data_IF_956515774127
#
_entry.id   IF_956515774127
#
_cell.length_a   1.000
_cell.length_b   1.000
_cell.length_c   1.000
_cell.angle_alpha   90.00
_cell.angle_beta   90.00
_cell.angle_gamma   90.00
#
_symmetry.space_group_name_H-M   'P 1'
#
loop_
_entity.id
_entity.type
_entity.pdbx_description
1 polymer ?
#
# COMPACT_ATOMS: atom_id res chain seq x y z
N UNK A 1 -53.73 -75.93 126.29
CA UNK A 1 -54.09 -74.80 125.15
C UNK A 1 -54.04 -76.21 124.02
N UNK A 2 -54.56 -75.96 123.04
CA UNK A 2 -54.04 -77.14 121.55
C UNK A 2 -54.03 -76.19 120.53
N UNK A 3 -52.87 -76.24 119.89
CA UNK A 3 -52.71 -75.35 118.78
C UNK A 3 -53.74 -75.13 117.73
N UNK A 4 -53.99 -73.92 117.16
CA UNK A 4 -54.98 -74.20 115.71
C UNK A 4 -54.34 -75.11 114.88
N UNK A 5 -55.01 -75.82 114.09
CA UNK A 5 -54.64 -76.40 113.29
C UNK A 5 -53.64 -75.53 111.74
N UNK A 6 -52.80 -75.39 111.08
CA UNK A 6 -51.90 -74.68 110.36
C UNK A 6 -53.30 -74.12 109.15
N UNK A 7 -53.34 -73.01 108.73
CA UNK A 7 -53.71 -72.45 107.75
C UNK A 7 -53.38 -73.07 106.33
N UNK A 8 -54.54 -73.08 105.78
CA UNK A 8 -54.64 -74.09 104.60
C UNK A 8 -53.40 -73.17 103.23
N UNK A 9 -52.79 -74.32 102.40
CA UNK A 9 -51.68 -72.67 101.64
C UNK A 9 -52.50 -71.80 100.97
N UNK A 10 -52.00 -71.08 100.74
CA UNK A 10 -52.76 -69.92 99.39
C UNK A 10 -52.92 -70.86 98.57
N UNK A 11 -54.00 -69.88 97.28
CA UNK A 11 -53.95 -70.70 96.15
C UNK A 11 -52.80 -70.04 95.67
N UNK A 12 -51.67 -70.30 94.25
CA UNK A 12 -51.15 -70.12 93.58
C UNK A 12 -51.38 -68.32 92.81
N UNK A 13 -50.63 -68.13 92.36
CA UNK A 13 -50.98 -66.69 91.83
C UNK A 13 -50.91 -66.75 90.29
N UNK A 14 -51.84 -66.01 89.94
CA UNK A 14 -52.27 -66.08 88.42
C UNK A 14 -51.16 -65.85 87.72
N UNK A 15 -50.89 -66.59 86.15
CA UNK A 15 -50.20 -66.37 85.24
C UNK A 15 -49.55 -64.72 84.44
N UNK A 16 -48.25 -64.51 84.84
CA UNK A 16 -48.48 -63.31 84.68
C UNK A 16 -49.12 -62.82 83.14
N UNK A 17 -49.08 -61.72 82.70
CA UNK A 17 -49.47 -61.13 80.85
C UNK A 17 -48.40 -61.47 80.25
N UNK A 18 -48.37 -61.85 79.01
CA UNK A 18 -47.67 -61.81 77.88
C UNK A 18 -47.05 -60.39 77.77
N UNK A 19 -45.84 -60.00 77.48
CA UNK A 19 -45.43 -58.71 77.27
C UNK A 19 -46.18 -58.35 76.05
N UNK A 20 -45.87 -57.01 76.41
CA UNK A 20 -46.72 -56.23 74.56
C UNK A 20 -45.14 -56.06 73.57
N UNK A 21 -45.69 -57.08 72.32
CA UNK A 21 -44.92 -56.74 71.40
C UNK A 21 -43.88 -55.69 70.89
N UNK A 22 -42.54 -55.78 70.91
CA UNK A 22 -42.09 -54.31 70.32
C UNK A 22 -42.60 -53.69 69.36
N UNK A 23 -42.09 -52.36 69.05
CA UNK A 23 -42.32 -51.32 68.15
C UNK A 23 -41.69 -51.85 67.10
N UNK A 24 -42.24 -51.52 65.57
CA UNK A 24 -41.75 -51.51 64.35
C UNK A 24 -40.49 -50.26 64.28
N UNK A 25 -39.40 -50.62 63.82
CA UNK A 25 -38.21 -49.62 63.61
C UNK A 25 -38.53 -48.84 62.40
N UNK A 26 -38.03 -47.78 62.73
CA UNK A 26 -38.12 -46.26 61.60
C UNK A 26 -37.54 -46.79 60.36
N UNK A 27 -38.44 -46.53 59.45
CA UNK A 27 -37.75 -46.11 58.15
C UNK A 27 -36.23 -45.90 57.69
N UNK A 28 -35.27 -46.37 57.10
CA UNK A 28 -33.86 -45.98 56.81
C UNK A 28 -34.19 -44.56 56.01
N UNK A 29 -32.84 -43.11 56.48
CA UNK A 29 -32.76 -42.59 55.67
C UNK A 29 -32.71 -42.12 54.09
N UNK A 30 -33.08 -41.31 52.98
CA UNK A 30 -33.02 -41.07 51.73
C UNK A 30 -31.52 -41.24 51.69
N UNK A 31 -31.10 -42.08 50.56
CA UNK A 31 -29.56 -41.43 49.82
C UNK A 31 -29.23 -39.94 49.61
N UNK A 32 -28.05 -39.90 49.48
CA UNK A 32 -27.58 -38.47 48.84
C UNK A 32 -27.88 -38.31 47.63
N UNK A 33 -27.89 -37.21 47.21
CA UNK A 33 -28.00 -36.90 45.26
C UNK A 33 -26.69 -37.16 44.87
N UNK A 34 -26.46 -37.96 43.66
CA UNK A 34 -25.74 -37.96 42.62
C UNK A 34 -24.73 -36.71 42.31
N UNK A 35 -23.50 -37.07 42.24
CA UNK A 35 -22.10 -35.81 41.84
C UNK A 35 -23.11 -35.25 40.70
N UNK A 36 -22.66 -34.25 40.35
CA UNK A 36 -23.00 -33.49 38.95
C UNK A 36 -21.62 -33.26 38.06
N UNK A 37 -22.39 -33.96 36.67
CA UNK A 37 -21.15 -34.28 35.73
C UNK A 37 -20.03 -33.19 35.37
N UNK A 38 -18.95 -33.41 34.94
CA UNK A 38 -17.51 -32.94 34.83
C UNK A 38 -18.60 -31.57 33.40
N UNK A 39 -17.51 -30.54 33.56
CA UNK A 39 -17.02 -29.59 32.52
C UNK A 39 -17.07 -30.08 31.18
N UNK A 40 -17.76 -29.38 30.14
CA UNK A 40 -17.19 -29.62 28.56
C UNK A 40 -16.05 -29.29 27.83
N UNK A 41 -15.16 -29.84 27.34
CA UNK A 41 -13.83 -29.34 26.96
C UNK A 41 -14.02 -28.05 26.27
N UNK A 42 -13.16 -27.37 25.91
CA UNK A 42 -12.70 -26.61 25.17
C UNK A 42 -13.02 -26.58 23.80
N UNK A 43 -13.44 -25.36 23.06
CA UNK A 43 -13.05 -25.79 21.60
C UNK A 43 -11.88 -25.39 20.91
N UNK A 44 -11.36 -25.69 19.79
CA UNK A 44 -10.42 -25.44 19.19
C UNK A 44 -9.99 -24.21 18.33
N UNK A 45 -9.10 -23.44 18.26
CA UNK A 45 -8.54 -22.46 17.93
C UNK A 45 -8.63 -22.48 16.45
N UNK A 46 -9.64 -20.91 16.12
CA UNK A 46 -9.83 -20.82 14.29
C UNK A 46 -8.60 -20.62 13.41
N UNK A 47 -9.05 -20.84 12.46
CA UNK A 47 -7.58 -20.53 11.51
C UNK A 47 -7.09 -19.50 11.37
N UNK A 48 -6.07 -19.53 10.58
CA UNK A 48 -4.93 -18.27 10.26
C UNK A 48 -6.17 -17.03 9.11
N UNK A 49 -6.18 -16.07 9.36
CA UNK A 49 -6.58 -15.52 8.58
C UNK A 49 -6.03 -15.12 6.95
N UNK A 50 -6.64 -14.72 6.05
CA UNK A 50 -6.14 -14.55 4.76
C UNK A 50 -4.97 -13.48 4.50
N UNK A 51 -4.02 -13.82 3.58
CA UNK A 51 -3.08 -12.66 3.04
C UNK A 51 -3.70 -11.20 2.68
N UNK A 52 -3.11 -10.43 2.87
CA UNK A 52 -3.59 -9.26 2.32
C UNK A 52 -3.34 -8.60 0.77
N UNK A 53 -4.36 -7.81 0.20
CA UNK A 53 -4.00 -7.76 -1.21
C UNK A 53 -2.70 -6.91 -1.81
N UNK A 54 -2.38 -7.23 -3.24
CA UNK A 54 -1.55 -6.85 -3.52
C UNK A 54 -1.40 -5.52 -3.65
N UNK A 55 0.03 -4.53 -3.60
CA UNK A 55 0.28 -3.18 -3.85
C UNK A 55 -0.19 -2.45 -5.07
N UNK A 56 -0.78 -1.22 -4.92
CA UNK A 56 -1.12 -0.71 -6.11
C UNK A 56 0.16 -0.52 -7.51
N UNK A 57 -0.43 -0.44 -9.21
CA UNK A 57 0.91 -0.44 -9.90
C UNK A 57 1.12 1.59 -9.46
N UNK A 58 2.54 1.39 -9.65
CA UNK A 58 2.67 2.88 -9.64
C UNK A 58 2.77 3.79 -10.46
N UNK A 59 2.30 5.19 -10.54
CA UNK A 59 1.93 6.05 -11.99
C UNK A 59 2.89 5.85 -12.91
N UNK A 60 2.75 6.13 -13.99
CA UNK A 60 3.24 6.10 -15.82
C UNK A 60 4.12 7.43 -14.96
N UNK A 61 5.37 7.37 -15.90
CA UNK A 61 6.11 9.01 -15.78
C UNK A 61 5.74 10.06 -16.72
N UNK A 62 5.78 10.81 -16.59
CA UNK A 62 5.63 12.59 -17.44
C UNK A 62 6.14 12.06 -18.85
N UNK A 63 5.53 12.51 -20.20
CA UNK A 63 6.17 12.54 -21.05
C UNK A 63 7.18 13.56 -20.96
N UNK A 64 8.31 13.20 -21.86
CA UNK A 64 9.45 14.26 -22.56
C UNK A 64 9.14 15.39 -22.71
N UNK A 65 9.83 16.68 -23.10
CA UNK A 65 9.33 17.74 -23.21
C UNK A 65 9.76 17.98 -24.68
N UNK A 66 8.25 18.59 -25.50
CA UNK A 66 8.66 18.75 -27.45
C UNK A 66 9.95 19.33 -27.29
N UNK A 67 10.90 18.37 -28.46
CA UNK A 67 11.80 19.18 -29.00
C UNK A 67 12.28 20.33 -29.13
N UNK A 68 12.84 21.57 -29.35
CA UNK A 68 12.72 22.83 -29.28
C UNK A 68 13.29 22.65 -31.03
N UNK A 69 12.49 22.41 -31.96
CA UNK A 69 12.92 23.22 -33.65
C UNK A 69 13.22 24.97 -32.87
N UNK A 70 14.60 25.30 -33.22
CA UNK A 70 14.97 26.51 -32.49
C UNK A 70 14.56 27.32 -33.85
N UNK A 71 13.38 28.43 -33.91
CA UNK A 71 13.60 29.52 -35.06
C UNK A 71 14.77 29.44 -35.64
N UNK A 72 14.86 28.91 -36.90
CA UNK A 72 15.62 28.99 -37.87
C UNK A 72 16.15 30.40 -37.69
N UNK A 73 18.09 30.15 -37.13
CA UNK A 73 18.79 31.83 -37.41
C UNK A 73 18.89 31.70 -39.10
N UNK A 74 17.77 32.58 -39.52
CA UNK A 74 17.80 32.96 -41.22
C UNK A 74 19.36 33.50 -41.15
N UNK A 75 19.99 33.25 -41.84
CA UNK A 75 21.45 33.53 -42.48
C UNK A 75 21.12 33.95 -43.81
N UNK A 76 20.98 35.47 -44.13
CA UNK A 76 20.96 35.93 -45.54
C UNK A 76 21.24 37.15 -45.43
N UNK A 77 21.76 37.42 -46.70
CA UNK A 77 22.55 39.23 -47.41
C UNK A 77 22.63 38.96 -48.53
N UNK A 78 21.93 40.51 -49.03
CA UNK A 78 21.89 40.73 -50.46
C UNK A 78 23.03 41.80 -50.27
N UNK A 79 24.27 41.75 -51.45
CA UNK A 79 25.22 42.98 -51.27
C UNK A 79 25.47 43.30 -53.08
N UNK A 80 25.42 45.25 -52.62
CA UNK A 80 26.02 45.65 -54.21
C UNK A 80 27.53 46.12 -53.90
N UNK A 81 28.17 46.43 -54.70
CA UNK A 81 28.95 47.05 -55.48
C UNK A 81 28.73 48.17 -56.08
N UNK A 82 28.86 49.67 -55.33
CA UNK A 82 28.67 50.78 -56.16
C UNK A 82 30.37 51.33 -56.59
N UNK A 83 31.16 51.00 -57.19
CA UNK A 83 32.60 51.40 -57.63
C UNK A 83 32.79 51.55 -58.72
N UNK A 84 33.53 52.12 -59.41
CA UNK A 84 33.59 51.92 -61.17
C UNK A 84 35.08 51.46 -61.22
N UNK A 85 36.08 51.27 -59.71
CA UNK A 85 37.40 50.75 -60.06
C UNK A 85 37.01 49.16 -60.28
N UNK A 86 38.47 48.72 -60.74
CA UNK A 86 37.87 46.71 -61.10
C UNK A 86 38.88 46.63 -60.06
N UNK A 87 38.01 45.59 -59.79
CA UNK A 87 38.58 45.21 -58.23
C UNK A 87 39.90 44.47 -58.52
N UNK A 88 41.05 44.22 -57.84
CA UNK A 88 42.27 43.83 -58.10
C UNK A 88 42.16 42.48 -57.57
N UNK A 89 43.38 41.70 -58.56
CA UNK A 89 43.18 40.32 -58.36
C UNK A 89 44.25 39.74 -57.40
N UNK A 90 44.13 38.38 -56.72
CA UNK A 90 43.99 38.33 -55.37
C UNK A 90 43.79 39.00 -54.39
N UNK A 91 42.75 39.97 -54.47
CA UNK A 91 42.02 40.70 -53.16
C UNK A 91 40.58 40.35 -53.35
N UNK A 92 39.89 39.72 -52.20
CA UNK A 92 38.25 39.58 -51.97
C UNK A 92 37.75 40.97 -52.36
N UNK A 93 36.50 40.15 -53.69
CA UNK A 93 35.53 41.77 -53.59
C UNK A 93 35.15 42.21 -52.58
N UNK A 94 34.71 43.77 -52.75
CA UNK A 94 34.34 44.22 -51.15
C UNK A 94 32.93 44.77 -52.13
N UNK A 95 32.11 44.21 -51.77
CA UNK A 95 30.29 44.97 -52.00
C UNK A 95 30.39 45.75 -50.71
N UNK A 96 30.22 47.12 -50.84
CA UNK A 96 30.29 48.17 -50.34
C UNK A 96 28.62 48.51 -49.92
N UNK A 97 27.85 47.93 -50.18
CA UNK A 97 26.27 48.60 -50.11
C UNK A 97 25.55 47.45 -49.58
N UNK A 98 25.26 47.34 -48.50
CA UNK A 98 23.55 46.42 -48.20
C UNK A 98 22.42 46.73 -48.72
N UNK A 99 22.21 45.55 -49.47
CA UNK A 99 20.51 45.50 -49.81
C UNK A 99 19.44 44.88 -47.98
N UNK A 100 19.98 43.49 -48.12
CA UNK A 100 19.74 42.84 -46.68
C UNK A 100 20.78 42.40 -45.66
N UNK A 101 21.35 42.53 -44.72
CA UNK A 101 21.93 42.08 -43.85
C UNK A 101 21.23 41.23 -42.37
N UNK A 102 20.71 40.43 -42.11
CA UNK A 102 19.76 41.17 -40.77
C UNK A 102 20.86 40.60 -39.82
N UNK A 103 21.58 39.71 -39.97
CA UNK A 103 22.23 39.12 -39.12
C UNK A 103 23.48 39.46 -38.56
N UNK A 104 24.22 40.52 -40.08
CA UNK A 104 25.13 40.77 -39.83
C UNK A 104 26.74 40.30 -40.30
N UNK A 105 26.01 38.88 -40.78
CA UNK A 105 27.30 37.78 -41.25
C UNK A 105 28.04 38.22 -43.13
N UNK A 106 27.84 39.25 -43.09
CA UNK A 106 28.35 39.63 -44.74
C UNK A 106 29.30 40.77 -44.09
N UNK A 107 30.71 40.86 -44.08
CA UNK A 107 31.50 42.31 -43.89
C UNK A 107 31.31 43.39 -45.12
N UNK A 108 31.28 44.20 -44.85
CA UNK A 108 31.08 45.32 -46.44
C UNK A 108 32.58 46.42 -45.97
N UNK A 109 33.79 46.08 -45.01
CA UNK A 109 35.22 46.27 -45.58
C UNK A 109 35.94 45.36 -45.85
N UNK A 110 35.56 43.99 -45.07
CA UNK A 110 36.57 43.01 -45.71
C UNK A 110 36.30 42.12 -46.76
N UNK A 111 34.70 42.61 -47.15
CA UNK A 111 34.14 41.51 -48.66
C UNK A 111 34.14 40.23 -47.95
N UNK A 112 33.94 39.76 -46.85
CA UNK A 112 33.91 38.39 -46.45
C UNK A 112 32.02 37.97 -45.77
N UNK A 113 31.56 36.73 -45.87
CA UNK A 113 30.44 36.36 -45.38
C UNK A 113 31.41 35.67 -44.22
N UNK A 114 30.86 35.28 -42.85
CA UNK A 114 31.35 34.51 -41.90
C UNK A 114 30.07 33.76 -41.37
N UNK A 115 30.13 32.62 -41.38
CA UNK A 115 29.21 31.53 -41.06
C UNK A 115 29.13 31.33 -39.81
N UNK A 116 28.29 32.04 -39.15
CA UNK A 116 27.74 31.96 -37.62
C UNK A 116 26.94 30.29 -37.28
N UNK A 117 25.87 30.02 -37.93
CA UNK A 117 25.34 28.65 -37.74
C UNK A 117 25.64 27.81 -39.02
N UNK A 118 26.29 26.48 -38.48
CA UNK A 118 26.76 25.04 -39.79
C UNK A 118 25.31 24.90 -40.11
N UNK A 119 25.73 24.70 -41.68
CA UNK A 119 25.06 24.25 -42.23
C UNK A 119 24.72 24.54 -43.96
N UNK A 120 23.90 24.14 -44.97
CA UNK A 120 23.89 24.44 -46.24
C UNK A 120 23.27 25.77 -46.53
N UNK A 121 24.33 26.62 -47.53
CA UNK A 121 24.63 28.07 -47.73
C UNK A 121 24.27 28.13 -49.49
N UNK A 122 23.42 29.10 -49.95
CA UNK A 122 23.20 29.00 -51.26
C UNK A 122 23.82 30.26 -51.65
N UNK A 123 24.99 30.46 -52.39
CA UNK A 123 25.62 31.97 -53.08
C UNK A 123 25.33 32.06 -54.80
N UNK A 124 24.71 33.34 -55.08
CA UNK A 124 24.72 33.80 -55.83
C UNK A 124 24.94 34.96 -56.29
N UNK A 125 25.58 35.13 -57.48
CA UNK A 125 26.40 36.67 -57.75
C UNK A 125 26.18 36.84 -59.29
N UNK A 126 25.56 38.13 -59.59
CA UNK A 126 25.54 38.78 -61.10
C UNK A 126 26.61 40.12 -61.01
N UNK A 127 26.88 39.88 -62.16
CA UNK A 127 27.78 40.88 -63.19
C UNK A 127 27.17 41.75 -64.05
N UNK A 128 27.14 43.02 -64.03
CA UNK A 128 26.52 43.68 -65.74
C UNK A 128 27.77 43.92 -66.10
#
# INVERSE_FOLDING_TARGET
>A
GIPGLPGMPGVPGKDGRDGLKGAKGEPGTKGEPGIPGLPGKTGFPGPPGSPGDPGMVGKAGEPGMPGSYKQMQQSAFSVTRQTSEHPMTDVPVVFNQVITDINHDYNTTTGRFTCKVPGLYYFIFHTS
#
